data_IF_712663284937
#
_entry.id   IF_712663284937
#
_cell.length_a   1.000
_cell.length_b   1.000
_cell.length_c   1.000
_cell.angle_alpha   90.00
_cell.angle_beta   90.00
_cell.angle_gamma   90.00
#
_symmetry.space_group_name_H-M   'P 1'
#
loop_
_entity.id
_entity.type
_entity.pdbx_description
1 polymer ?
#
# COMPACT_ATOMS: atom_id res chain seq x y z
N UNK A 1 -2.86 10.85 15.95
CA UNK A 1 -3.18 11.41 14.40
C UNK A 1 -3.82 10.51 13.93
N UNK A 2 -4.41 10.33 12.63
CA UNK A 2 -5.31 8.86 12.25
C UNK A 2 -3.55 8.62 11.40
N UNK A 3 -3.60 6.82 11.67
CA UNK A 3 -2.98 6.54 10.72
C UNK A 3 -3.10 6.60 9.30
N UNK A 4 -4.34 6.40 8.73
CA UNK A 4 -4.66 6.43 7.20
C UNK A 4 -5.77 7.98 7.15
N UNK A 5 -5.69 8.28 5.59
CA UNK A 5 -6.44 9.43 6.00
C UNK A 5 -7.71 9.12 5.37
N UNK A 6 -8.15 7.67 4.91
CA UNK A 6 -9.45 7.09 4.32
C UNK A 6 -10.40 7.43 5.51
N UNK A 7 -11.56 7.08 5.40
CA UNK A 7 -12.50 6.82 6.55
C UNK A 7 -12.52 5.40 6.41
N UNK A 8 -11.91 4.51 6.86
CA UNK A 8 -12.03 3.23 7.52
C UNK A 8 -13.11 2.90 8.62
N UNK A 9 -13.12 1.26 8.51
CA UNK A 9 -13.30 0.77 9.55
C UNK A 9 -12.44 0.13 10.36
N UNK A 10 -12.24 -0.14 11.51
CA UNK A 10 -11.27 -1.52 12.00
C UNK A 10 -10.57 -2.31 11.48
N UNK A 11 -11.94 -3.03 10.68
CA UNK A 11 -11.27 -4.05 10.11
C UNK A 11 -10.94 -4.33 9.14
N UNK A 12 -10.99 -2.93 8.16
CA UNK A 12 -10.43 -2.31 6.78
C UNK A 12 -8.74 -1.55 7.76
N UNK A 13 -8.98 -0.88 8.66
CA UNK A 13 -7.94 -0.52 9.54
C UNK A 13 -6.44 -1.58 9.54
N UNK A 14 -6.87 -2.68 10.08
CA UNK A 14 -5.94 -3.72 10.24
C UNK A 14 -5.89 -4.79 8.54
N UNK A 15 -6.95 -4.69 7.74
CA UNK A 15 -6.65 -4.79 6.20
C UNK A 15 -5.24 -3.91 5.88
N UNK A 16 -5.53 -2.57 5.64
CA UNK A 16 -4.07 -1.72 5.38
C UNK A 16 -3.15 -1.89 6.23
N UNK A 17 -3.05 -2.29 7.36
CA UNK A 17 -2.17 -2.69 8.11
C UNK A 17 -0.99 -3.77 7.92
N UNK A 18 -2.03 -5.04 7.38
CA UNK A 18 -1.10 -6.35 6.59
C UNK A 18 -0.87 -5.50 4.89
N UNK A 19 -1.35 -4.65 4.56
CA UNK A 19 -0.90 -4.34 2.92
C UNK A 19 0.23 -3.73 3.29
N UNK A 20 0.70 -2.45 4.78
CA UNK A 20 1.81 -1.98 5.23
C UNK A 20 3.05 -2.91 5.28
N UNK A 21 2.98 -4.14 6.46
CA UNK A 21 3.73 -4.78 6.76
C UNK A 21 4.46 -5.55 5.51
N UNK A 22 3.50 -6.62 4.38
CA UNK A 22 3.63 -7.34 3.36
C UNK A 22 4.73 -5.82 2.57
N UNK A 23 4.31 -4.69 2.08
CA UNK A 23 4.99 -3.86 1.81
C UNK A 23 6.62 -3.39 2.38
N UNK A 24 6.73 -3.33 3.69
CA UNK A 24 7.81 -3.70 4.59
C UNK A 24 9.05 -4.61 4.40
N UNK A 25 7.83 -5.88 4.53
CA UNK A 25 8.91 -7.46 4.25
C UNK A 25 9.31 -7.18 2.43
N UNK A 26 8.44 -6.85 1.81
CA UNK A 26 8.83 -7.00 0.44
C UNK A 26 10.07 -6.25 0.30
N UNK A 27 10.50 -5.02 0.56
CA UNK A 27 11.41 -3.81 0.07
C UNK A 27 11.81 -3.19 0.74
N UNK A 28 11.70 -3.64 2.45
CA UNK A 28 12.85 -3.03 3.46
C UNK A 28 12.60 -1.30 3.67
N UNK A 29 11.18 -1.08 3.40
CA UNK A 29 11.07 0.83 3.49
C UNK A 29 10.33 0.81 5.28
N UNK A 30 10.72 1.77 5.65
CA UNK A 30 10.04 1.98 6.59
C UNK A 30 8.06 2.11 7.12
N UNK A 31 7.71 1.79 7.76
CA UNK A 31 6.22 1.18 8.38
C UNK A 31 5.86 3.20 7.69
N UNK A 32 6.42 4.19 8.32
CA UNK A 32 6.03 5.44 7.82
C UNK A 32 5.73 5.74 6.51
N UNK A 33 6.78 5.51 5.52
CA UNK A 33 6.88 5.15 4.06
C UNK A 33 5.63 4.19 3.76
N UNK A 34 5.54 3.13 3.87
CA UNK A 34 4.29 1.65 3.51
C UNK A 34 3.38 2.86 3.71
N UNK A 35 2.99 3.37 5.26
CA UNK A 35 1.54 4.43 5.26
C UNK A 35 1.31 5.60 3.75
N UNK A 36 2.38 6.42 4.07
CA UNK A 36 2.49 7.12 3.09
C UNK A 36 2.10 7.07 1.81
N UNK A 37 2.79 5.55 1.43
CA UNK A 37 2.44 5.16 -0.07
C UNK A 37 0.62 4.91 -0.06
N UNK A 38 0.10 4.02 0.99
CA UNK A 38 -1.15 3.78 1.13
C UNK A 38 -1.96 4.95 0.82
N UNK A 39 -1.78 5.98 2.09
CA UNK A 39 -2.53 7.37 2.00
C UNK A 39 -2.04 8.39 0.48
N UNK A 40 -1.02 8.47 0.01
CA UNK A 40 -1.12 9.03 -1.01
C UNK A 40 -1.87 8.32 -2.47
N UNK A 41 -1.54 7.02 -2.57
CA UNK A 41 -2.67 6.38 -3.74
C UNK A 41 -4.55 6.57 -3.20
N UNK A 42 -4.82 6.58 -2.18
CA UNK A 42 -5.94 5.99 -1.71
C UNK A 42 -6.60 6.98 -0.50
N UNK A 43 -6.15 8.43 0.04
CA UNK A 43 -6.16 9.05 0.87
C UNK A 43 -7.81 10.13 0.64
N UNK A 44 -7.70 10.00 -0.57
CA UNK A 44 -9.41 10.47 -0.64
C UNK A 44 -10.63 9.55 -1.26
N UNK A 45 -10.23 8.31 -0.90
CA UNK A 45 -11.13 7.15 -1.09
C UNK A 45 -12.02 6.93 0.36
N UNK A 46 -13.43 5.84 -0.02
CA UNK A 46 -13.95 5.29 1.08
C UNK A 46 -14.25 4.58 1.05
N UNK A 47 -13.62 3.50 1.95
CA UNK A 47 -13.70 1.75 1.91
C UNK A 47 -14.63 1.55 3.34
N UNK A 48 -15.56 1.91 3.02
CA UNK A 48 -16.86 1.43 3.76
C UNK A 48 -17.61 0.03 4.04
N UNK A 49 -17.18 -0.78 3.21
CA UNK A 49 -17.88 -1.70 3.05
C UNK A 49 -17.46 -3.18 2.54
N UNK A 50 -17.16 -3.99 2.95
CA UNK A 50 -16.35 -5.63 3.04
C UNK A 50 -16.31 -5.69 1.09
N UNK A 51 -17.66 -5.04 0.76
CA UNK A 51 -17.81 -5.68 -0.77
C UNK A 51 -17.04 -4.44 -1.36
N UNK A 52 -16.00 -3.78 -1.15
CA UNK A 52 -14.87 -2.75 -1.69
C UNK A 52 -13.46 -3.49 -2.61
N UNK A 53 -13.31 -3.17 -3.74
CA UNK A 53 -12.41 -3.39 -4.89
C UNK A 53 -11.59 -3.87 -4.13
N UNK A 54 -11.22 -3.60 -2.93
CA UNK A 54 -9.83 -3.50 -2.28
C UNK A 54 -9.52 -5.10 -1.92
N UNK A 55 -10.84 -5.52 -1.21
CA UNK A 55 -11.00 -6.68 -0.14
C UNK A 55 -11.66 -8.25 -1.72
N UNK A 56 -11.47 -7.82 -2.61
CA UNK A 56 -11.17 -8.92 -3.40
C UNK A 56 -9.47 -9.52 -3.80
N UNK A 57 -8.63 -8.81 -2.88
CA UNK A 57 -7.60 -9.43 -3.74
C UNK A 57 -6.53 -9.40 -2.32
N UNK A 58 -5.55 -9.73 -2.05
CA UNK A 58 -4.81 -10.25 -1.10
C UNK A 58 -4.42 -9.10 -0.56
N UNK A 59 -4.15 -8.79 0.36
CA UNK A 59 -2.48 -7.67 1.12
C UNK A 59 -1.61 -7.45 0.33
N UNK A 60 -0.62 -9.05 0.24
CA UNK A 60 0.25 -9.24 -1.00
C UNK A 60 0.08 -8.60 -2.15
N UNK A 61 -0.60 -8.66 -2.79
CA UNK A 61 -1.28 -8.25 -4.13
C UNK A 61 -1.04 -6.86 -3.76
N UNK A 62 -1.66 -6.19 -2.92
CA UNK A 62 -1.35 -4.59 -3.13
C UNK A 62 -0.42 -3.64 -3.04
N UNK A 63 0.20 -4.73 -2.08
CA UNK A 63 1.85 -4.23 -1.81
C UNK A 63 2.46 -4.04 -2.94
N UNK A 64 2.23 -5.44 -3.66
CA UNK A 64 3.25 -4.96 -5.15
C UNK A 64 2.59 -3.74 -6.15
N UNK A 65 1.27 -3.50 -6.24
CA UNK A 65 1.01 -2.52 -7.10
C UNK A 65 0.77 -1.14 -6.73
N UNK A 66 1.11 -0.99 -5.05
CA UNK A 66 1.28 0.39 -4.37
C UNK A 66 2.94 0.56 -4.56
N UNK A 67 3.58 -0.52 -4.50
CA UNK A 67 5.06 -0.33 -4.05
C UNK A 67 6.20 -0.06 -5.76
N UNK A 68 5.44 -1.00 -6.73
CA UNK A 68 6.23 -1.23 -8.02
C UNK A 68 5.38 0.14 -9.04
N UNK A 69 6.25 -0.33 -10.37
CA UNK A 69 5.30 0.47 -11.21
C UNK A 69 4.91 -0.28 -12.20
N UNK A 70 3.96 0.08 -12.96
CA UNK A 70 3.48 -0.99 -13.98
C UNK A 70 2.71 -1.93 -13.67
N UNK A 71 2.96 -3.39 -14.81
CA UNK A 71 2.68 -4.47 -14.09
C UNK A 71 3.45 -5.72 -13.54
N UNK A 72 3.15 -5.98 -12.66
CA UNK A 72 4.40 -6.76 -12.08
C UNK A 72 3.91 -8.04 -11.66
N UNK A 73 4.43 -9.28 -12.79
CA UNK A 73 4.09 -10.62 -12.56
C UNK A 73 4.30 -11.11 -11.65
N UNK A 74 3.88 -11.13 -10.04
CA UNK A 74 4.87 -11.25 -8.79
C UNK A 74 4.25 -12.85 -8.46
N UNK A 75 3.48 -13.22 -8.98
CA UNK A 75 3.27 -14.84 -8.75
C UNK A 75 3.69 -15.53 -10.04
N UNK A 76 4.20 -15.35 -10.57
CA UNK A 76 5.21 -16.24 -11.56
C UNK A 76 6.71 -16.62 -10.94
N UNK A 77 7.06 -17.26 -11.12
CA UNK A 77 8.41 -17.98 -10.11
C UNK A 77 9.49 -17.19 -10.91
N UNK A 78 9.22 -17.36 -12.35
CA UNK A 78 10.24 -17.01 -13.74
C UNK A 78 10.27 -15.50 -13.94
N UNK A 79 9.76 -14.58 -13.74
CA UNK A 79 9.31 -13.15 -14.10
C UNK A 79 10.86 -12.95 -13.70
N UNK A 80 11.04 -11.85 -14.46
CA UNK A 80 12.76 -11.49 -14.63
C UNK A 80 12.14 -9.81 -13.50
N UNK A 81 12.55 -10.19 -12.04
CA UNK A 81 12.36 -9.21 -11.08
C UNK A 81 13.11 -8.09 -11.33
N UNK A 82 14.37 -8.28 -11.87
CA UNK A 82 15.38 -6.87 -11.89
C UNK A 82 14.64 -5.99 -12.71
N UNK A 83 13.59 -6.25 -13.25
CA UNK A 83 12.60 -4.87 -14.63
C UNK A 83 11.92 -4.55 -13.48
N UNK A 84 11.72 -4.69 -12.43
CA UNK A 84 10.51 -4.41 -11.46
C UNK A 84 10.90 -2.67 -10.79
N UNK A 85 10.41 -1.93 -10.97
CA UNK A 85 10.77 -0.21 -10.84
C UNK A 85 10.00 0.38 -9.60
N UNK A 86 10.54 0.39 -8.29
CA UNK A 86 9.99 0.95 -7.36
C UNK A 86 8.96 2.31 -8.34
N UNK A 87 7.78 2.54 -7.63
CA UNK A 87 6.77 4.36 -7.65
C UNK A 87 7.92 4.97 -6.57
N UNK A 88 7.76 6.57 -7.23
CA UNK A 88 8.35 7.19 -6.36
C UNK A 88 7.58 7.40 -5.40
N UNK A 89 8.52 7.52 -4.22
CA UNK A 89 8.07 7.94 -2.44
C UNK A 89 7.35 9.20 -2.85
N UNK A 90 6.45 9.39 -1.95
CA UNK A 90 4.96 10.52 -1.68
C UNK A 90 6.07 11.76 -1.19
N UNK A 91 6.00 12.63 -1.81
CA UNK A 91 7.17 13.97 -1.58
C UNK A 91 6.96 14.11 -0.09
N UNK A 92 7.95 14.35 0.55
CA UNK A 92 8.76 14.67 2.19
C UNK A 92 7.83 15.60 2.91
N UNK A 93 6.96 16.46 1.71
CA UNK A 93 5.96 17.77 2.88
C UNK A 93 4.61 17.30 2.51
N UNK A 94 4.04 16.06 2.09
CA UNK A 94 3.00 15.49 1.51
C UNK A 94 1.90 15.42 2.83
N UNK A 95 0.97 15.43 2.86
CA UNK A 95 -0.28 15.15 3.75
C UNK A 95 -0.35 13.79 4.00
N UNK A 96 0.00 12.97 2.93
CA UNK A 96 0.57 11.40 3.32
C UNK A 96 0.81 10.56 4.41
N UNK A 97 2.16 11.64 4.39
CA UNK A 97 3.24 10.92 5.87
C UNK A 97 2.57 11.75 6.96
N UNK A 98 1.99 10.33 8.02
CA UNK A 98 0.51 10.93 9.20
C UNK A 98 1.80 10.03 10.02
N UNK A 99 2.72 9.39 10.13
CA UNK A 99 3.63 8.81 10.84
C UNK A 99 5.12 9.36 10.72
N UNK A 100 5.99 9.44 11.58
CA UNK A 100 7.04 9.82 11.87
C UNK A 100 8.27 9.37 11.18
#
# INVERSE_FOLDING_TARGET
MAKYLMSVTQDVEDYLDEIADEMVGLSGISMAEAVARINYEWGNQSFKEEDDLIFHELPEHWAYVLYYSGTVPYWDPQADRQQWHPRDTPPAGDSAWTLE
#
